data_IF_755254179142
#
_entry.id   IF_755254179142
#
_cell.length_a   1.000
_cell.length_b   1.000
_cell.length_c   1.000
_cell.angle_alpha   90.00
_cell.angle_beta   90.00
_cell.angle_gamma   90.00
#
_symmetry.space_group_name_H-M   'P 1'
#
loop_
_entity.id
_entity.type
_entity.pdbx_description
1 polymer ?
#
# COMPACT_ATOMS: atom_id res chain seq x y z
N UNK A 1 2.82 11.45 37.13
CA UNK A 1 2.14 12.06 36.22
C UNK A 1 2.32 10.54 35.14
N UNK A 2 0.87 9.96 35.24
CA UNK A 2 0.61 8.40 34.65
C UNK A 2 -0.10 8.86 32.58
N UNK A 3 0.78 8.35 31.60
CA UNK A 3 -0.26 8.53 30.54
C UNK A 3 -2.08 7.77 30.31
N UNK A 4 -2.51 8.05 29.85
CA UNK A 4 -3.75 7.54 29.37
C UNK A 4 -4.09 7.34 27.92
N UNK A 5 -3.29 8.01 26.99
CA UNK A 5 -3.31 7.90 25.85
C UNK A 5 -2.23 6.69 25.15
N UNK A 6 -1.80 6.36 24.13
CA UNK A 6 -0.77 5.77 23.53
C UNK A 6 -0.01 6.98 23.26
N UNK A 7 1.36 6.69 23.75
CA UNK A 7 2.17 8.13 23.78
C UNK A 7 3.02 8.06 22.01
N UNK A 8 3.16 9.36 21.57
CA UNK A 8 4.03 9.07 20.42
C UNK A 8 5.63 8.83 20.95
N UNK A 9 6.42 8.22 19.73
CA UNK A 9 7.28 8.01 19.42
C UNK A 9 7.59 6.49 20.69
N UNK A 10 6.92 5.80 20.61
CA UNK A 10 7.29 4.60 22.34
C UNK A 10 6.90 3.51 21.12
N UNK A 11 8.09 2.70 20.75
CA UNK A 11 8.19 1.46 19.83
C UNK A 11 6.97 0.75 19.54
N UNK A 12 6.29 0.35 20.79
CA UNK A 12 4.94 -0.60 20.81
C UNK A 12 3.54 0.32 19.92
N UNK A 13 3.76 1.90 19.92
CA UNK A 13 2.11 2.63 19.79
C UNK A 13 1.77 2.80 18.64
N UNK A 14 2.67 2.00 17.46
CA UNK A 14 2.88 2.17 15.60
C UNK A 14 1.47 0.82 15.73
N UNK A 15 2.17 -0.32 16.39
CA UNK A 15 1.73 -2.06 16.47
C UNK A 15 0.43 -1.40 16.90
N UNK A 16 0.24 -1.41 18.03
CA UNK A 16 -1.01 -1.13 18.84
C UNK A 16 -2.08 -0.53 18.20
N UNK A 17 -1.56 0.57 17.79
CA UNK A 17 -2.57 1.68 16.58
C UNK A 17 -3.25 1.00 15.43
N UNK A 18 -2.45 0.26 15.14
CA UNK A 18 -2.87 -0.46 13.46
C UNK A 18 -3.85 -1.59 13.89
N UNK A 19 -3.56 -2.67 14.96
CA UNK A 19 -4.18 -3.12 15.62
C UNK A 19 -5.75 -2.75 15.74
N UNK A 20 -6.12 -1.55 16.53
CA UNK A 20 -7.59 -0.88 16.79
C UNK A 20 -8.12 -0.72 15.93
N UNK A 21 -7.24 -0.24 14.96
CA UNK A 21 -7.77 0.46 13.68
C UNK A 21 -8.56 -0.67 12.74
N UNK A 22 -7.61 -2.05 12.92
CA UNK A 22 -7.63 -3.08 12.15
C UNK A 22 -8.93 -4.40 13.14
N UNK A 23 -9.22 -3.91 14.36
CA UNK A 23 -10.31 -4.77 15.10
C UNK A 23 -11.70 -3.37 15.20
N UNK A 24 -11.38 -1.87 14.46
CA UNK A 24 -12.61 -1.04 14.56
C UNK A 24 -13.07 -1.48 13.02
N UNK A 25 -12.70 -1.59 12.25
CA UNK A 25 -12.75 -2.31 10.71
C UNK A 25 -13.03 -3.22 10.14
N UNK A 26 -12.67 -4.24 11.14
CA UNK A 26 -12.60 -5.66 10.61
C UNK A 26 -13.71 -6.36 10.17
N UNK A 27 -14.59 -5.86 9.82
CA UNK A 27 -15.93 -6.49 9.06
C UNK A 27 -15.52 -5.63 8.17
N UNK A 28 -14.85 -4.76 7.46
CA UNK A 28 -14.72 -3.80 6.79
C UNK A 28 -13.46 -3.71 5.61
N UNK A 29 -12.55 -4.95 6.03
CA UNK A 29 -11.18 -5.01 5.92
C UNK A 29 -11.14 -5.25 3.81
N UNK A 30 -12.41 -5.54 3.32
CA UNK A 30 -12.22 -5.67 2.00
C UNK A 30 -13.06 -4.44 1.44
N UNK A 31 -13.42 -3.73 1.61
CA UNK A 31 -13.31 -2.63 1.28
C UNK A 31 -12.32 -1.18 1.58
N UNK A 32 -12.12 -1.22 3.19
CA UNK A 32 -11.09 -0.28 3.69
C UNK A 32 -9.85 -0.88 4.38
N UNK A 33 -9.48 -0.97 3.60
CA UNK A 33 -7.88 -1.55 4.15
C UNK A 33 -7.10 -0.37 4.92
N UNK A 34 -6.65 -0.63 5.72
CA UNK A 34 -5.66 0.34 6.53
C UNK A 34 -4.23 0.07 6.47
N UNK A 35 -3.57 1.11 6.56
CA UNK A 35 -2.07 1.37 6.75
C UNK A 35 -2.12 2.81 8.19
N UNK A 36 -1.72 1.74 8.84
CA UNK A 36 -1.84 2.89 10.34
C UNK A 36 -3.34 3.42 10.12
N UNK A 37 -2.79 5.08 10.22
CA UNK A 37 -4.30 6.12 10.71
C UNK A 37 -4.93 6.25 9.10
N UNK A 38 -3.76 5.81 7.88
CA UNK A 38 -4.46 5.70 6.60
C UNK A 38 -5.73 5.01 5.91
N UNK A 39 -7.11 4.69 5.99
CA UNK A 39 -7.74 4.07 5.62
C UNK A 39 -8.25 4.56 4.21
N UNK A 40 -7.94 3.91 3.40
CA UNK A 40 -8.79 3.79 2.03
C UNK A 40 -9.40 3.11 1.62
N UNK A 41 -10.71 3.71 1.04
CA UNK A 41 -11.65 3.07 0.76
C UNK A 41 -11.78 2.83 -0.62
N UNK A 42 -12.35 1.48 -1.06
CA UNK A 42 -12.16 1.28 -2.17
C UNK A 42 -13.66 1.21 -3.25
N UNK A 43 -13.79 1.66 -4.24
CA UNK A 43 -14.88 1.60 -4.97
C UNK A 43 -15.22 0.50 -5.36
N UNK A 44 -16.12 -0.03 -5.78
CA UNK A 44 -16.80 -1.15 -6.72
C UNK A 44 -15.90 -1.80 -7.62
N UNK A 45 -15.74 -2.75 -8.27
CA UNK A 45 -14.83 -3.03 -9.04
C UNK A 45 -14.96 -2.77 -10.73
N UNK A 46 -16.69 -2.53 -10.83
CA UNK A 46 -16.78 -1.42 -12.15
C UNK A 46 -17.47 -0.21 -11.95
N UNK A 47 -17.41 0.10 -12.93
CA UNK A 47 -17.79 2.10 -12.96
C UNK A 47 -19.60 1.16 -13.62
N UNK A 48 -19.39 0.13 -14.06
CA UNK A 48 -21.38 -0.44 -14.82
C UNK A 48 -21.11 0.76 -15.78
N UNK A 49 -20.50 0.55 -16.80
CA UNK A 49 -19.93 1.53 -17.90
C UNK A 49 -21.48 0.66 -18.83
N UNK A 50 -22.05 1.11 -19.36
CA UNK A 50 -22.98 0.98 -21.01
C UNK A 50 -22.42 0.90 -22.29
N UNK A 51 -23.13 0.01 -23.18
CA UNK A 51 -22.52 -0.11 -24.99
C UNK A 51 -21.99 1.37 -25.06
N UNK A 52 -23.36 1.87 -24.45
CA UNK A 52 -23.25 3.58 -25.70
C UNK A 52 -22.50 4.33 -25.00
N UNK A 53 -21.64 3.92 -23.72
CA UNK A 53 -20.48 5.30 -23.35
C UNK A 53 -21.16 5.91 -21.99
N UNK A 54 -21.88 5.68 -21.54
CA UNK A 54 -22.94 6.48 -20.21
C UNK A 54 -22.31 5.17 -19.45
N UNK A 55 -23.41 5.46 -18.17
CA UNK A 55 -22.93 4.49 -17.15
C UNK A 55 -24.50 4.54 -16.21
N UNK A 56 -24.63 3.34 -15.73
CA UNK A 56 -25.41 3.01 -14.98
C UNK A 56 -25.76 4.24 -13.59
N UNK A 57 -27.06 4.06 -13.66
CA UNK A 57 -27.73 5.01 -12.63
C UNK A 57 -28.23 4.44 -11.89
N UNK A 58 -28.57 4.88 -10.23
CA UNK A 58 -29.74 4.02 -9.36
C UNK A 58 -30.71 4.19 -10.05
N UNK A 59 -32.09 3.48 -9.80
CA UNK A 59 -33.36 3.35 -9.68
C UNK A 59 -34.12 4.78 -9.37
N UNK A 60 -33.81 5.56 -8.09
CA UNK A 60 -34.41 6.01 -7.10
C UNK A 60 -34.04 7.54 -7.57
N UNK A 61 -32.65 7.98 -8.03
CA UNK A 61 -32.25 9.23 -9.14
C UNK A 61 -31.59 8.83 -9.72
N UNK A 62 -32.08 9.11 -10.96
CA UNK A 62 -30.88 8.81 -12.06
C UNK A 62 -29.56 9.47 -12.88
N UNK A 63 -29.70 10.89 -11.82
CA UNK A 63 -28.51 12.04 -11.89
C UNK A 63 -27.14 11.25 -11.21
N UNK A 64 -27.83 9.78 -10.25
CA UNK A 64 -26.38 10.02 -9.30
C UNK A 64 -26.11 8.24 -10.47
N UNK A 65 -25.16 8.50 -10.54
CA UNK A 65 -23.91 7.07 -11.17
C UNK A 65 -24.17 5.92 -10.15
N UNK A 66 -24.64 4.65 -10.06
CA UNK A 66 -24.57 3.12 -9.50
C UNK A 66 -23.37 3.30 -8.76
N UNK A 67 -22.20 3.76 -9.15
CA UNK A 67 -21.13 2.89 -8.32
C UNK A 67 -20.78 4.44 -7.24
N UNK A 68 -20.49 5.37 -7.69
CA UNK A 68 -20.78 6.56 -6.72
C UNK A 68 -21.82 6.44 -5.57
N UNK A 69 -22.83 6.05 -5.44
CA UNK A 69 -23.62 5.56 -4.95
C UNK A 69 -23.16 4.49 -4.08
N UNK A 70 -22.97 3.41 -4.25
CA UNK A 70 -22.44 1.81 -3.77
C UNK A 70 -21.15 2.58 -3.16
N UNK A 71 -20.07 3.47 -3.53
CA UNK A 71 -18.87 4.32 -2.80
C UNK A 71 -19.32 5.03 -1.20
N UNK A 72 -20.42 5.71 -1.95
CA UNK A 72 -20.78 6.54 -0.71
C UNK A 72 -21.65 6.11 0.69
N UNK A 73 -22.21 4.80 0.46
CA UNK A 73 -22.72 3.74 1.51
C UNK A 73 -21.53 3.07 2.04
N UNK A 74 -20.38 2.66 1.43
CA UNK A 74 -19.51 2.18 2.44
C UNK A 74 -18.93 2.96 2.83
N UNK A 75 -18.52 4.30 2.47
CA UNK A 75 -18.11 5.54 3.41
C UNK A 75 -18.94 5.56 4.65
N UNK A 76 -20.67 5.54 4.69
CA UNK A 76 -21.05 5.71 5.72
C UNK A 76 -21.11 4.78 6.85
N UNK A 77 -20.69 3.99 6.33
CA UNK A 77 -20.67 2.14 6.72
C UNK A 77 -19.44 2.74 8.04
N UNK A 78 -18.61 2.96 7.28
CA UNK A 78 -16.63 2.92 7.65
C UNK A 78 -16.81 4.47 8.78
N UNK A 79 -17.28 5.11 8.53
CA UNK A 79 -17.51 6.70 9.05
C UNK A 79 -18.22 6.05 10.26
N UNK A 80 -19.49 5.58 10.16
CA UNK A 80 -20.00 5.62 11.34
C UNK A 80 -19.37 4.52 12.11
N UNK A 81 -18.46 3.20 11.81
CA UNK A 81 -17.88 2.44 12.93
C UNK A 81 -16.72 3.56 13.33
N UNK A 82 -15.90 3.92 12.73
CA UNK A 82 -15.11 5.11 13.34
C UNK A 82 -15.46 6.17 14.47
N UNK A 83 -16.89 6.92 13.75
CA UNK A 83 -17.14 7.71 15.00
C UNK A 83 -17.85 7.02 16.34
N UNK A 84 -18.46 5.80 16.23
CA UNK A 84 -18.66 4.88 17.03
C UNK A 84 -17.40 4.06 18.06
N UNK A 85 -16.84 4.35 17.50
CA UNK A 85 -15.73 3.71 18.45
C UNK A 85 -14.62 4.64 19.05
N UNK A 86 -15.12 6.29 18.69
CA UNK A 86 -14.52 6.95 19.12
C UNK A 86 -13.28 7.78 18.22
N UNK A 87 -13.16 7.43 17.25
CA UNK A 87 -12.24 7.45 16.32
C UNK A 87 -13.06 9.34 15.61
N UNK A 88 -11.65 9.91 15.54
CA UNK A 88 -11.49 11.15 14.82
C UNK A 88 -11.40 11.03 13.41
N UNK A 89 -11.78 11.54 12.23
CA UNK A 89 -11.51 12.02 11.33
C UNK A 89 -11.53 13.41 10.49
N UNK A 90 -9.68 13.26 9.68
CA UNK A 90 -9.73 14.65 9.46
C UNK A 90 -10.66 15.15 8.20
N UNK A 91 -11.35 16.37 8.55
CA UNK A 91 -12.29 16.27 7.36
C UNK A 91 -11.25 17.25 6.10
N UNK A 92 -10.25 18.17 6.90
CA UNK A 92 -9.54 18.19 5.99
C UNK A 92 -8.33 17.64 4.99
N UNK A 93 -8.19 16.77 5.44
CA UNK A 93 -7.43 15.47 4.90
C UNK A 93 -8.43 14.09 4.05
N UNK A 94 -9.18 14.44 4.13
CA UNK A 94 -10.48 13.45 3.59
C UNK A 94 -10.60 13.67 2.01
N UNK A 95 -10.06 12.78 1.24
CA UNK A 95 -10.24 12.68 -0.12
C UNK A 95 -11.31 11.82 -0.82
N UNK A 96 -12.58 12.57 -1.39
CA UNK A 96 -13.58 12.07 -1.57
C UNK A 96 -13.88 11.61 -3.36
N UNK A 97 -14.30 10.46 -3.68
CA UNK A 97 -14.55 10.47 -5.25
C UNK A 97 -13.29 10.81 -6.21
N UNK A 98 -12.46 10.74 -5.65
CA UNK A 98 -11.22 11.10 -6.53
C UNK A 98 -10.80 9.80 -7.41
N UNK A 99 -10.41 10.41 -9.11
CA UNK A 99 -10.33 9.45 -10.15
C UNK A 99 -8.98 8.60 -9.63
N UNK A 100 -8.43 9.43 -9.07
CA UNK A 100 -6.51 9.51 -8.72
C UNK A 100 -6.77 9.79 -7.41
N UNK A 101 -5.90 8.61 -6.76
CA UNK A 101 -5.26 8.98 -5.32
C UNK A 101 -4.14 8.75 -4.86
N UNK A 102 -3.17 9.37 -4.02
CA UNK A 102 -1.75 8.52 -3.96
C UNK A 102 -2.18 7.69 -1.95
N UNK A 103 -1.62 6.70 -2.36
CA UNK A 103 -2.29 5.79 -1.33
C UNK A 103 -0.85 5.11 -0.44
N UNK A 104 -0.08 5.30 0.63
CA UNK A 104 1.31 4.99 0.75
C UNK A 104 2.17 5.44 0.03
N UNK A 105 2.44 6.24 -0.73
CA UNK A 105 3.42 6.81 -1.54
C UNK A 105 3.56 5.83 -2.86
N UNK A 106 2.00 5.51 -3.62
CA UNK A 106 2.10 4.84 -4.83
C UNK A 106 0.38 5.86 -5.15
N UNK A 107 0.45 6.07 -6.14
CA UNK A 107 -0.81 6.45 -7.75
C UNK A 107 -1.13 5.58 -8.03
N UNK A 108 -2.60 5.59 -7.01
CA UNK A 108 -3.92 4.63 -7.52
C UNK A 108 -5.11 5.15 -8.69
N UNK A 109 -5.04 4.36 -9.75
CA UNK A 109 -6.68 4.49 -10.22
C UNK A 109 -7.33 3.57 -10.37
N UNK A 110 -7.98 3.55 -10.99
CA UNK A 110 -9.04 2.91 -11.52
C UNK A 110 -8.15 1.60 -12.78
N UNK A 111 -7.30 2.15 -13.62
CA UNK A 111 -6.39 1.35 -14.21
C UNK A 111 -5.34 0.39 -13.50
N UNK A 112 -5.24 0.89 -11.99
CA UNK A 112 -4.54 -0.04 -11.36
C UNK A 112 -3.48 0.96 -10.53
N UNK A 113 -2.48 0.30 -10.37
CA UNK A 113 -1.02 1.24 -9.66
C UNK A 113 -0.38 1.54 -10.15
N UNK A 114 0.22 3.10 -10.04
CA UNK A 114 1.76 3.41 -10.77
C UNK A 114 2.64 3.80 -9.44
N UNK A 115 3.98 4.56 -10.26
CA UNK A 115 4.73 4.72 -9.29
C UNK A 115 3.84 6.63 -9.01
N UNK A 116 4.60 6.67 -8.39
CA UNK A 116 4.09 8.52 -7.57
C UNK A 116 5.43 9.27 -8.08
N UNK A 117 5.25 10.92 -7.73
CA UNK A 117 6.34 11.73 -8.02
C UNK A 117 7.90 11.44 -7.22
N UNK A 118 7.64 11.04 -5.75
CA UNK A 118 8.68 10.73 -5.11
C UNK A 118 9.62 9.02 -5.52
N UNK A 119 8.85 8.43 -6.45
CA UNK A 119 8.99 6.86 -6.66
C UNK A 119 10.02 7.35 -8.09
N UNK A 120 9.93 8.19 -8.92
CA UNK A 120 10.62 8.73 -9.68
C UNK A 120 12.28 9.57 -9.23
N UNK A 121 12.06 9.85 -7.99
CA UNK A 121 13.30 10.52 -7.20
C UNK A 121 14.46 9.01 -7.37
N UNK A 122 13.77 8.22 -7.04
CA UNK A 122 15.15 6.74 -7.29
C UNK A 122 16.30 7.07 -8.63
N UNK A 123 15.57 7.11 -9.86
CA UNK A 123 16.10 7.71 -10.78
C UNK A 123 17.54 8.78 -10.69
N UNK A 124 16.94 9.77 -10.07
CA UNK A 124 17.76 10.86 -9.20
C UNK A 124 19.07 10.71 -8.60
N UNK A 125 19.23 9.52 -7.58
CA UNK A 125 19.58 8.93 -6.85
C UNK A 125 21.31 9.22 -7.45
N UNK A 126 22.24 10.12 -6.44
CA UNK A 126 23.64 9.97 -6.69
C UNK A 126 24.62 8.94 -6.69
N UNK A 127 25.70 8.64 -7.43
CA UNK A 127 26.18 7.85 -7.15
C UNK A 127 26.68 6.96 -5.67
N UNK A 128 26.55 6.09 -4.67
CA UNK A 128 26.36 5.81 -3.91
C UNK A 128 28.00 5.87 -3.30
N UNK A 129 28.55 6.52 -2.40
CA UNK A 129 30.00 6.46 -2.09
C UNK A 129 30.24 5.55 -0.52
N UNK A 130 29.41 5.46 0.11
CA UNK A 130 29.06 4.57 1.08
C UNK A 130 28.38 3.34 1.35
N UNK A 131 28.19 2.37 2.35
CA UNK A 131 27.10 0.99 2.78
C UNK A 131 25.70 1.88 3.23
N UNK A 132 26.02 3.04 3.99
CA UNK A 132 24.58 3.63 4.01
C UNK A 132 23.95 4.07 3.29
N UNK A 133 24.31 5.10 2.22
CA UNK A 133 24.02 5.53 1.22
C UNK A 133 23.35 4.31 -0.11
N UNK A 134 24.49 2.63 -0.48
CA UNK A 134 23.45 1.93 -0.86
C UNK A 134 22.31 1.12 -0.14
N UNK A 135 22.66 1.17 1.50
CA UNK A 135 21.56 0.51 1.81
C UNK A 135 20.10 1.54 2.10
N UNK A 136 20.11 2.91 1.83
CA UNK A 136 18.73 3.77 1.49
C UNK A 136 18.55 3.30 0.12
N UNK A 137 19.70 3.22 -1.32
CA UNK A 137 19.37 3.13 -2.25
C UNK A 137 18.29 1.90 -2.03
N UNK A 138 18.96 0.91 -1.76
CA UNK A 138 18.21 -0.37 -2.29
C UNK A 138 17.16 -0.25 -1.36
N UNK A 139 16.73 0.04 0.05
CA UNK A 139 15.87 0.68 0.53
C UNK A 139 14.87 0.96 -0.24
N UNK A 140 15.11 2.08 -0.75
CA UNK A 140 13.74 2.87 -1.58
C UNK A 140 13.39 2.23 -3.01
N UNK A 141 14.56 1.85 -3.83
CA UNK A 141 14.12 0.41 -4.89
C UNK A 141 13.59 -0.17 -4.64
N UNK A 142 13.74 -1.22 -3.15
CA UNK A 142 12.90 -1.80 -2.78
C UNK A 142 10.73 -1.74 -2.71
N UNK A 143 10.83 -0.65 -2.60
CA UNK A 143 9.55 0.05 -2.40
C UNK A 143 8.99 0.04 -3.61
N UNK A 144 9.38 0.15 -4.63
CA UNK A 144 8.65 0.48 -6.07
C UNK A 144 9.09 -0.38 -7.35
N UNK A 145 10.08 -1.81 -6.56
CA UNK A 145 10.00 -2.91 -7.18
C UNK A 145 9.66 -3.35 -8.43
N UNK A 146 8.27 -3.21 -8.22
CA UNK A 146 7.28 -3.81 -8.98
C UNK A 146 7.07 -3.05 -10.74
N UNK A 147 8.02 -2.38 -10.51
CA UNK A 147 8.02 -1.04 -11.90
C UNK A 147 9.41 -1.34 -11.77
N UNK A 148 10.38 -2.49 -11.29
CA UNK A 148 11.73 -1.92 -11.96
C UNK A 148 12.19 -3.55 -12.40
N UNK A 149 12.33 -3.53 -13.86
CA UNK A 149 12.57 -4.78 -14.77
C UNK A 149 13.64 -5.38 -14.03
N UNK A 150 14.29 -5.19 -13.49
CA UNK A 150 15.72 -5.90 -13.01
C UNK A 150 15.66 -6.25 -11.76
N UNK A 151 14.37 -5.71 -10.91
CA UNK A 151 14.23 -6.59 -9.86
C UNK A 151 13.16 -6.94 -9.92
N UNK A 152 12.40 -8.31 -9.34
CA UNK A 152 11.11 -9.00 -10.07
C UNK A 152 10.84 -9.61 -8.85
N UNK A 153 9.20 -9.07 -8.23
CA UNK A 153 8.61 -10.12 -7.61
C UNK A 153 8.44 -11.61 -7.57
N UNK A 154 8.35 -12.42 -6.42
CA UNK A 154 8.60 -13.98 -6.57
C UNK A 154 7.19 -14.16 -7.18
N UNK A 155 7.43 -15.12 -7.77
CA UNK A 155 5.91 -15.27 -9.21
C UNK A 155 5.91 -16.97 -8.32
N UNK A 156 5.06 -17.31 -7.43
CA UNK A 156 4.68 -18.50 -7.05
C UNK A 156 4.36 -19.58 -7.79
N UNK A 157 3.56 -19.00 -9.09
CA UNK A 157 3.11 -19.75 -10.10
C UNK A 157 4.25 -20.44 -11.12
N UNK A 158 5.31 -20.39 -11.22
CA UNK A 158 6.70 -20.79 -11.97
C UNK A 158 7.22 -22.00 -11.15
N UNK A 159 7.27 -22.80 -11.53
CA UNK A 159 8.23 -23.87 -11.13
C UNK A 159 9.51 -24.15 -10.78
N UNK A 160 9.86 -22.53 -10.60
CA UNK A 160 11.52 -22.02 -10.45
C UNK A 160 11.57 -21.71 -9.03
N UNK A 161 12.75 -22.50 -8.44
CA UNK A 161 13.56 -22.39 -7.39
C UNK A 161 13.15 -20.83 -6.68
N UNK A 162 13.44 -20.34 -5.33
CA UNK A 162 13.47 -19.52 -4.69
C UNK A 162 14.63 -19.24 -3.91
N UNK A 163 16.01 -18.08 -4.18
CA UNK A 163 17.04 -18.87 -3.39
C UNK A 163 16.96 -17.66 -2.50
N UNK A 164 16.89 -17.93 -1.31
CA UNK A 164 17.41 -17.20 0.06
C UNK A 164 19.40 -17.26 0.20
N UNK A 165 19.93 -16.15 -0.52
CA UNK A 165 21.41 -16.12 -0.01
C UNK A 165 21.46 -14.95 1.05
N UNK A 166 22.34 -15.72 1.72
CA UNK A 166 22.67 -14.94 3.41
C UNK A 166 23.85 -15.09 3.45
N UNK A 167 24.32 -13.45 3.99
CA UNK A 167 25.87 -13.30 4.43
C UNK A 167 25.62 -12.52 5.67
N UNK A 168 26.65 -12.93 6.62
CA UNK A 168 26.78 -13.05 8.11
C UNK A 168 28.12 -11.96 8.65
N UNK A 169 28.38 -10.78 8.75
CA UNK A 169 28.94 -10.47 9.84
C UNK A 169 28.44 -10.35 11.71
N UNK A 170 29.83 -10.47 12.06
CA UNK A 170 29.88 -10.63 13.68
C UNK A 170 28.00 -9.64 14.47
N UNK A 171 28.48 -7.78 13.67
CA UNK A 171 27.36 -7.05 14.27
C UNK A 171 25.83 -7.13 12.76
N UNK A 172 25.82 -8.28 11.96
CA UNK A 172 24.76 -7.54 10.87
C UNK A 172 24.54 -9.28 10.41
N UNK A 173 23.53 -9.33 10.03
CA UNK A 173 22.52 -10.18 8.58
C UNK A 173 22.51 -9.83 7.42
N UNK A 174 22.91 -9.82 6.12
CA UNK A 174 22.74 -9.36 4.96
C UNK A 174 21.96 -10.73 4.09
N UNK A 175 20.86 -10.18 3.44
CA UNK A 175 20.34 -11.10 2.36
C UNK A 175 19.78 -10.60 1.45
N UNK A 176 19.61 -11.31 0.01
CA UNK A 176 19.30 -11.39 -0.98
C UNK A 176 18.28 -12.37 -1.27
N UNK A 177 16.90 -12.38 -1.70
CA UNK A 177 15.34 -12.93 -1.79
C UNK A 177 15.48 -12.61 -3.20
N UNK A 178 15.78 -14.12 -3.88
CA UNK A 178 16.33 -14.15 -5.65
C UNK A 178 15.22 -15.70 -6.32
N UNK A 179 14.14 -15.41 -7.28
CA UNK A 179 13.68 -16.60 -8.10
C UNK A 179 14.76 -17.12 -9.28
N UNK A 180 14.90 -18.23 -9.58
CA UNK A 180 15.19 -18.65 -10.60
C UNK A 180 14.43 -18.10 -12.27
N UNK A 181 15.08 -18.16 -13.44
CA UNK A 181 13.87 -18.34 -14.32
C UNK A 181 14.57 -19.58 -15.63
N UNK A 182 13.74 -19.80 -16.11
CA UNK A 182 14.07 -20.60 -17.49
C UNK A 182 15.59 -20.60 -18.33
N UNK A 183 16.25 -19.86 -17.91
CA UNK A 183 17.76 -19.87 -17.99
C UNK A 183 18.86 -20.00 -16.75
N UNK A 184 18.03 -20.34 -15.58
CA UNK A 184 18.88 -20.82 -14.66
C UNK A 184 19.57 -19.34 -13.67
N UNK A 185 18.83 -18.52 -14.40
CA UNK A 185 19.94 -16.69 -13.61
C UNK A 185 19.01 -16.43 -12.47
N UNK A 186 19.40 -16.04 -11.77
CA UNK A 186 19.25 -15.21 -10.30
C UNK A 186 18.32 -13.93 -10.71
N UNK A 187 16.84 -14.01 -10.82
CA UNK A 187 16.43 -12.83 -10.90
C UNK A 187 16.05 -12.21 -9.27
N UNK A 188 16.81 -10.88 -8.59
CA UNK A 188 16.54 -10.73 -7.46
C UNK A 188 15.02 -10.17 -6.82
N UNK A 189 14.42 -10.32 -6.03
CA UNK A 189 13.45 -10.29 -5.37
C UNK A 189 12.91 -8.88 -4.50
N UNK A 190 14.31 -9.09 -3.36
CA UNK A 190 14.54 -8.65 -2.34
C UNK A 190 15.52 -8.17 -1.93
N UNK A 191 16.18 -7.02 -1.19
CA UNK A 191 17.20 -7.06 -0.37
C UNK A 191 16.67 -7.19 0.82
N UNK A 192 17.67 -7.00 1.64
CA UNK A 192 17.37 -7.00 3.31
C UNK A 192 18.45 -7.09 4.14
N UNK A 193 18.87 -6.47 5.13
CA UNK A 193 19.97 -6.50 6.12
C UNK A 193 18.97 -6.29 7.87
N UNK A 194 19.57 -6.94 8.88
CA UNK A 194 19.49 -7.26 10.15
C UNK A 194 20.64 -6.52 10.78
N UNK A 195 20.79 -5.49 11.60
CA UNK A 195 21.76 -5.00 12.41
C UNK A 195 21.57 -5.50 13.99
#
# INVERSE_FOLDING_TARGET
MYLTVLPQGWTGSVGIFQNDVALILQNETSKAPNFLDDITLLGPKTQYQTPDGTYETISENPDVRRFIWEHAVNLNRVLHRLVHAGATVSAKKLQLCHPEIIVVGRRCTYEGQGPDATTVEVLKWPECQNVSEVRGFLGMTGTVRNWVKTIRPVDHSLPFPIILSVDTVVIAVGFILAQLDGENQRRPARFGSIT
#
